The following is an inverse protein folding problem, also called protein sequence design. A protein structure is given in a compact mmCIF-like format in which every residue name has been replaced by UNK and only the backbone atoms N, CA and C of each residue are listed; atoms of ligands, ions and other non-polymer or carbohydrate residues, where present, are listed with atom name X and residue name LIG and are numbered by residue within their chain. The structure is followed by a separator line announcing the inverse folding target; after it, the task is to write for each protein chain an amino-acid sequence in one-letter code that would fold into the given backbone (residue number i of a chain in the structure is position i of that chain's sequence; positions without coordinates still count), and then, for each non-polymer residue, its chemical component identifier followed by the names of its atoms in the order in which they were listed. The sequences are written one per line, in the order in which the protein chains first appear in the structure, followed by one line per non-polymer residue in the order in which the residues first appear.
data_IF_671618079858
#
_entry.id   IF_671618079858
#
_cell.length_a   1.000
_cell.length_b   1.000
_cell.length_c   1.000
_cell.angle_alpha   90.00
_cell.angle_beta   90.00
_cell.angle_gamma   90.00
#
_symmetry.space_group_name_H-M   'P 1'
#
loop_
_entity.id
_entity.type
_entity.pdbx_description
1 polymer ?
#
# COMPACT_ATOMS: atom_id res chain seq x y z
N UNK A 1 45.10 26.86 -54.80
CA UNK A 1 43.88 25.51 -55.01
C UNK A 1 42.86 25.70 -54.28
N UNK A 2 41.92 26.68 -54.16
CA UNK A 2 40.88 27.12 -53.72
C UNK A 2 39.26 25.98 -53.83
N UNK A 3 39.19 25.20 -52.67
CA UNK A 3 37.94 24.79 -52.50
C UNK A 3 36.66 24.97 -52.81
N UNK A 4 36.28 25.47 -53.51
CA UNK A 4 34.17 25.82 -52.81
C UNK A 4 33.78 25.20 -51.95
N UNK A 5 33.61 24.99 -51.04
CA UNK A 5 32.21 24.61 -50.34
C UNK A 5 31.22 25.59 -50.52
N UNK A 6 30.21 25.25 -51.81
CA UNK A 6 28.70 25.63 -51.75
C UNK A 6 27.85 24.50 -50.79
N UNK A 7 27.45 24.99 -49.93
CA UNK A 7 26.56 24.61 -48.84
C UNK A 7 25.03 23.92 -49.57
N UNK A 8 24.51 22.90 -49.52
CA UNK A 8 23.66 22.23 -49.92
C UNK A 8 22.69 22.65 -49.20
N UNK A 9 22.01 23.50 -49.04
CA UNK A 9 20.58 24.12 -48.06
C UNK A 9 19.31 23.86 -48.90
N UNK A 10 18.86 22.22 -49.10
CA UNK A 10 17.60 21.66 -49.08
C UNK A 10 16.94 22.69 -48.14
N UNK A 11 16.01 23.62 -49.28
CA UNK A 11 14.63 24.37 -48.83
C UNK A 11 14.02 23.46 -48.69
N UNK A 12 13.26 23.01 -47.20
CA UNK A 12 12.61 22.16 -46.73
C UNK A 12 11.25 23.54 -47.00
N UNK A 13 10.27 22.95 -47.86
CA UNK A 13 9.40 23.80 -48.20
C UNK A 13 8.52 23.25 -46.98
N UNK A 14 7.26 24.55 -46.01
CA UNK A 14 6.36 24.33 -45.00
C UNK A 14 5.24 23.43 -45.15
N UNK A 15 4.87 22.92 -46.22
CA UNK A 15 3.98 22.20 -46.80
C UNK A 15 4.34 20.75 -46.63
N UNK A 16 5.87 20.55 -46.20
CA UNK A 16 6.44 19.01 -46.24
C UNK A 16 6.28 19.13 -44.67
N UNK A 17 5.81 19.29 -43.40
CA UNK A 17 5.72 19.21 -42.19
C UNK A 17 4.12 18.89 -42.08
N UNK A 18 3.76 17.93 -42.62
CA UNK A 18 2.50 17.11 -41.99
C UNK A 18 2.70 16.74 -40.69
N UNK A 19 2.48 17.25 -39.92
CA UNK A 19 2.21 16.45 -38.36
C UNK A 19 2.20 15.07 -38.46
N UNK A 20 3.01 14.31 -38.56
CA UNK A 20 3.16 12.79 -38.20
C UNK A 20 2.47 12.92 -36.79
N UNK A 21 0.97 12.66 -37.24
CA UNK A 21 -0.57 12.56 -36.15
C UNK A 21 0.78 11.12 -35.33
N UNK A 22 1.37 11.04 -34.54
CA UNK A 22 1.66 9.94 -33.22
C UNK A 22 0.36 8.96 -33.83
N UNK A 23 0.09 8.41 -34.42
CA UNK A 23 -1.02 7.53 -34.22
C UNK A 23 -1.44 6.77 -32.82
N UNK A 24 -2.04 7.36 -32.01
CA UNK A 24 -2.30 6.98 -30.73
C UNK A 24 -2.57 5.33 -30.65
N UNK A 25 -2.03 4.58 -30.11
CA UNK A 25 -2.98 3.51 -29.89
C UNK A 25 -4.02 3.23 -28.93
N UNK A 26 -5.27 3.20 -29.41
CA UNK A 26 -6.63 3.13 -29.32
C UNK A 26 -6.91 1.98 -28.47
N UNK A 27 -7.12 1.87 -26.99
CA UNK A 27 -7.27 0.99 -25.76
C UNK A 27 -8.84 1.26 -25.30
N UNK A 28 -9.51 0.55 -25.69
CA UNK A 28 -11.02 0.56 -24.96
C UNK A 28 -10.87 0.47 -23.40
N UNK A 29 -10.20 0.04 -22.48
CA UNK A 29 -10.12 -0.07 -20.86
C UNK A 29 -8.16 -0.59 -20.81
N UNK A 30 -8.02 0.82 -19.96
CA UNK A 30 -6.67 0.72 -19.34
C UNK A 30 -6.12 0.70 -18.12
N UNK A 31 -5.69 -0.03 -17.53
CA UNK A 31 -5.61 -0.49 -16.33
C UNK A 31 -3.95 0.07 -15.73
N UNK A 32 -3.95 1.03 -14.90
CA UNK A 32 -2.50 1.00 -14.55
C UNK A 32 -2.47 0.59 -13.05
N UNK A 33 -1.36 -0.13 -13.27
CA UNK A 33 -0.63 -0.84 -12.02
C UNK A 33 -0.93 -2.69 -12.01
N UNK A 34 -0.19 -3.34 -12.16
CA UNK A 34 -0.72 -5.11 -12.13
C UNK A 34 -0.59 -5.45 -10.91
N UNK A 35 -0.47 -4.56 -9.66
CA UNK A 35 -1.41 -5.15 -8.49
C UNK A 35 -2.48 -6.01 -8.02
N UNK A 36 -2.78 -6.73 -6.61
CA UNK A 36 -3.61 -7.51 -6.77
C UNK A 36 -5.26 -6.76 -7.12
N UNK A 37 -5.53 -5.30 -6.73
CA UNK A 37 -6.31 -4.80 -7.41
C UNK A 37 -6.43 -4.09 -8.83
N UNK A 38 -5.43 -4.48 -9.49
CA UNK A 38 -5.44 -4.60 -10.96
C UNK A 38 -5.37 -5.45 -11.78
N UNK A 39 -5.02 -6.69 -11.19
CA UNK A 39 -5.35 -8.05 -11.74
C UNK A 39 -6.87 -7.98 -11.53
N UNK A 40 -7.42 -8.14 -10.49
CA UNK A 40 -8.92 -8.34 -9.98
C UNK A 40 -9.42 -7.68 -11.13
N UNK A 41 -9.11 -6.09 -11.64
CA UNK A 41 -10.02 -5.17 -12.28
C UNK A 41 -9.99 -5.49 -14.04
N UNK A 42 -8.37 -6.39 -14.23
CA UNK A 42 -8.32 -6.50 -15.34
C UNK A 42 -9.41 -8.22 -15.38
N UNK A 43 -9.45 -9.03 -14.82
CA UNK A 43 -9.63 -9.83 -14.49
C UNK A 43 -11.70 -9.67 -14.76
N UNK A 44 -12.27 -9.13 -13.48
CA UNK A 44 -13.55 -8.84 -14.21
C UNK A 44 -13.77 -8.23 -15.31
N UNK A 45 -13.11 -7.33 -15.80
CA UNK A 45 -13.52 -6.73 -17.43
C UNK A 45 -13.48 -7.67 -18.06
N UNK A 46 -12.61 -8.86 -18.25
CA UNK A 46 -12.05 -9.86 -19.37
C UNK A 46 -13.58 -10.62 -19.30
N UNK A 47 -14.07 -11.04 -17.52
CA UNK A 47 -15.11 -11.31 -17.98
C UNK A 47 -16.63 -10.82 -18.29
N UNK A 48 -16.33 -9.82 -18.42
CA UNK A 48 -17.95 -8.87 -18.78
C UNK A 48 -17.39 -8.65 -20.19
N UNK A 49 -16.18 -9.39 -20.74
CA UNK A 49 -16.10 -9.47 -22.58
C UNK A 49 -15.29 -8.00 -22.67
N UNK A 50 -14.62 -7.55 -21.64
CA UNK A 50 -13.68 -5.82 -21.96
C UNK A 50 -12.63 -6.28 -22.74
N UNK A 51 -11.92 -5.68 -23.57
CA UNK A 51 -10.55 -6.19 -24.36
C UNK A 51 -9.94 -5.01 -23.28
N UNK A 52 -8.77 -5.48 -22.30
CA UNK A 52 -7.79 -4.82 -21.53
C UNK A 52 -6.52 -4.85 -21.58
N UNK A 53 -5.90 -3.73 -21.36
CA UNK A 53 -4.19 -3.30 -21.63
C UNK A 53 -3.85 -3.24 -20.13
N UNK A 54 -3.14 -3.58 -19.52
CA UNK A 54 -2.39 -3.48 -17.80
C UNK A 54 -1.15 -2.66 -18.64
N UNK A 55 -0.85 -1.55 -18.15
CA UNK A 55 0.66 -1.12 -17.77
C UNK A 55 1.03 -1.49 -16.27
N UNK A 56 2.29 -2.17 -16.05
CA UNK A 56 3.27 -2.29 -14.81
C UNK A 56 4.42 -1.89 -14.97
N UNK A 57 4.78 -1.32 -14.00
CA UNK A 57 6.53 -0.54 -13.93
C UNK A 57 7.19 -1.56 -13.38
N UNK A 58 6.79 -2.50 -12.65
CA UNK A 58 7.61 -3.73 -12.60
C UNK A 58 7.81 -4.67 -13.60
N UNK A 59 8.73 -5.45 -13.70
CA UNK A 59 8.86 -6.55 -14.26
C UNK A 59 7.88 -7.50 -14.27
N UNK A 60 6.62 -7.28 -13.51
CA UNK A 60 6.17 -8.97 -12.75
C UNK A 60 4.97 -8.25 -12.22
N UNK A 61 3.80 -8.65 -12.50
CA UNK A 61 1.96 -9.04 -11.76
C UNK A 61 2.57 -9.41 -10.55
N UNK A 62 1.62 -8.31 -9.79
CA UNK A 62 1.65 -8.97 -8.39
C UNK A 62 2.95 -9.31 -7.20
N UNK A 63 3.96 -8.12 -7.73
CA UNK A 63 5.14 -8.15 -6.93
C UNK A 63 4.66 -7.56 -5.50
N UNK A 64 3.49 -7.06 -5.33
CA UNK A 64 3.74 -6.97 -3.33
C UNK A 64 3.11 -8.09 -2.99
N UNK A 65 2.04 -8.80 -3.64
CA UNK A 65 1.64 -10.24 -3.17
C UNK A 65 2.71 -10.98 -2.37
N UNK A 66 3.47 -10.88 -3.40
CA UNK A 66 4.01 -12.35 -2.81
C UNK A 66 5.27 -11.74 -1.56
N UNK A 67 5.09 -10.40 -0.81
CA UNK A 67 5.42 -9.99 0.53
C UNK A 67 4.75 -9.75 1.59
N UNK A 68 3.07 -10.14 0.96
CA UNK A 68 2.10 -9.52 2.22
C UNK A 68 2.46 -11.44 3.13
N UNK A 69 1.88 -11.36 4.25
CA UNK A 69 1.74 -11.93 5.14
C UNK A 69 2.79 -12.90 5.56
N UNK A 70 3.77 -12.44 5.19
CA UNK A 70 5.69 -12.81 4.99
C UNK A 70 5.80 -14.09 4.16
N UNK A 71 5.25 -13.97 2.99
CA UNK A 71 5.11 -14.56 1.94
C UNK A 71 4.27 -15.47 1.36
N UNK A 72 2.90 -16.07 2.82
CA UNK A 72 1.98 -16.29 2.70
C UNK A 72 0.86 -15.96 2.29
N UNK A 73 0.67 -14.31 2.17
CA UNK A 73 -0.51 -14.10 1.35
C UNK A 73 -1.77 -14.39 2.40
N UNK A 74 -2.09 -13.00 3.60
CA UNK A 74 -3.51 -13.24 4.31
C UNK A 74 -4.78 -12.56 3.27
N UNK A 75 -5.04 -13.01 2.67
CA UNK A 75 -5.90 -12.58 1.21
C UNK A 75 -7.54 -12.00 2.04
N UNK A 76 -7.68 -12.54 3.17
CA UNK A 76 -8.72 -12.18 3.59
C UNK A 76 -9.17 -12.63 5.10
N UNK A 77 -10.05 -11.95 5.99
CA UNK A 77 -10.40 -12.38 7.25
C UNK A 77 -11.64 -12.56 7.27
N UNK A 78 -12.47 -13.64 8.20
CA UNK A 78 -13.64 -13.65 8.54
C UNK A 78 -14.45 -13.21 9.74
N UNK A 79 -13.64 -12.44 10.70
CA UNK A 79 -13.71 -11.21 11.81
C UNK A 79 -14.31 -10.08 10.62
N UNK A 80 -14.74 -9.52 10.27
CA UNK A 80 -15.15 -8.50 9.40
C UNK A 80 -16.50 -7.21 9.74
N UNK A 81 -15.90 -6.83 10.98
CA UNK A 81 -16.87 -5.29 11.40
C UNK A 81 -16.62 -4.36 10.66
N UNK A 82 -18.01 -3.43 10.63
CA UNK A 82 -17.49 -2.18 10.30
C UNK A 82 -16.54 -0.91 11.24
N UNK A 83 -16.07 -1.17 12.48
CA UNK A 83 -15.53 -0.76 13.59
C UNK A 83 -13.52 -0.86 13.23
N UNK A 84 -13.46 -1.70 12.23
CA UNK A 84 -12.26 -1.98 11.52
C UNK A 84 -11.69 -1.58 10.26
N UNK A 85 -12.48 -0.71 9.71
CA UNK A 85 -12.24 0.33 8.76
C UNK A 85 -12.46 1.82 8.90
N UNK A 86 -11.54 2.45 8.87
CA UNK A 86 -10.98 3.61 9.14
C UNK A 86 -11.29 4.96 8.15
N UNK A 87 -12.59 5.20 8.36
CA UNK A 87 -12.98 6.13 7.47
C UNK A 87 -13.21 8.03 7.54
N UNK A 88 -12.60 8.87 7.17
CA UNK A 88 -13.05 10.21 7.18
C UNK A 88 -14.10 10.39 6.44
N UNK A 89 -15.33 10.91 6.75
CA UNK A 89 -15.72 11.74 5.53
C UNK A 89 -17.05 10.51 6.14
N UNK A 90 -18.36 11.18 4.80
CA UNK A 90 -19.98 10.17 4.90
C UNK A 90 -19.77 9.09 4.28
N UNK A 91 -18.81 8.42 3.51
CA UNK A 91 -18.47 7.41 2.34
C UNK A 91 -18.82 6.01 3.14
N UNK A 92 -20.05 5.18 3.65
CA UNK A 92 -20.28 3.83 3.51
C UNK A 92 -19.22 3.67 2.86
N UNK A 93 -17.94 2.87 3.33
CA UNK A 93 -17.03 2.05 3.04
C UNK A 93 -17.73 0.84 3.58
N UNK A 94 -17.91 0.09 4.51
CA UNK A 94 -18.60 -0.71 4.48
C UNK A 94 -19.50 -1.52 3.95
N UNK A 95 -20.44 -0.73 3.15
CA UNK A 95 -21.23 -1.06 2.23
C UNK A 95 -21.10 -1.17 0.73
N UNK A 96 -19.86 -0.98 0.65
CA UNK A 96 -19.21 -0.84 -0.56
C UNK A 96 -18.28 -2.43 -0.39
N UNK A 97 -17.87 -2.77 0.93
CA UNK A 97 -16.90 -3.47 0.83
C UNK A 97 -17.82 -5.09 1.23
N UNK A 98 -19.37 -5.11 1.59
CA UNK A 98 -20.10 -5.94 1.62
C UNK A 98 -20.78 -6.20 -0.29
N UNK A 99 -20.22 -5.65 -0.85
CA UNK A 99 -20.38 -6.14 -2.38
C UNK A 99 -19.48 -7.11 -3.11
N UNK A 100 -18.24 -7.16 -2.04
CA UNK A 100 -17.44 -8.68 -2.38
C UNK A 100 -16.57 -8.88 -1.46
N UNK A 101 -17.49 -9.58 -0.21
CA UNK A 101 -16.79 -9.70 1.00
C UNK A 101 -16.31 -10.47 0.98
N UNK A 102 -16.20 -11.63 2.35
CA UNK A 102 -14.92 -12.20 2.59
C UNK A 102 -15.21 -13.30 2.02
N UNK A 103 -17.10 -13.79 1.84
CA UNK A 103 -17.20 -15.53 1.52
C UNK A 103 -17.10 -15.65 -0.03
N UNK A 104 -17.25 -14.25 -0.75
CA UNK A 104 -17.36 -13.37 -2.46
C UNK A 104 -15.65 -13.94 -2.74
N UNK A 105 -14.74 -13.62 -1.92
CA UNK A 105 -13.07 -13.97 -1.77
C UNK A 105 -13.06 -14.99 -2.15
N UNK A 106 -13.34 -15.53 -0.59
CA UNK A 106 -12.70 -17.35 -0.93
C UNK A 106 -13.32 -17.53 -1.64
N UNK A 107 -14.21 -17.70 -2.17
CA UNK A 107 -15.45 -18.38 -3.39
C UNK A 107 -14.52 -18.47 -4.71
N UNK A 108 -14.14 -16.81 -4.87
CA UNK A 108 -13.11 -16.68 -6.44
C UNK A 108 -12.20 -17.44 -6.40
N UNK A 109 -10.74 -17.33 -5.20
CA UNK A 109 -10.00 -18.14 -5.39
C UNK A 109 -10.38 -19.48 -5.06
N UNK A 110 -11.44 -20.06 -4.72
CA UNK A 110 -11.59 -21.58 -4.16
C UNK A 110 -12.27 -22.24 -5.65
N UNK A 111 -12.80 -21.68 -6.85
CA UNK A 111 -13.19 -21.50 -8.09
C UNK A 111 -11.72 -21.93 -9.18
N UNK A 112 -10.84 -20.84 -8.70
CA UNK A 112 -9.91 -20.63 -9.27
C UNK A 112 -8.39 -21.57 -8.89
N UNK A 113 -8.76 -22.72 -7.77
CA UNK A 113 -8.15 -23.57 -7.66
C UNK A 113 -7.08 -23.53 -6.55
N UNK A 114 -7.72 -22.44 -5.57
CA UNK A 114 -6.40 -21.87 -4.10
C UNK A 114 -7.58 -22.47 -2.99
N UNK A 115 -7.62 -23.06 -2.83
CA UNK A 115 -8.24 -23.35 -1.41
C UNK A 115 -7.83 -22.90 -0.16
N UNK A 116 -8.76 -22.27 1.23
CA UNK A 116 -8.13 -21.75 2.00
C UNK A 116 -8.03 -22.20 3.10
N UNK A 117 -6.99 -21.61 4.14
CA UNK A 117 -6.74 -22.36 5.34
C UNK A 117 -7.27 -20.94 6.22
N UNK A 118 -8.12 -21.43 7.31
CA UNK A 118 -8.66 -20.64 8.46
C UNK A 118 -7.49 -20.95 9.44
N UNK A 119 -6.77 -19.34 9.90
CA UNK A 119 -6.10 -19.67 10.92
C UNK A 119 -6.61 -17.79 11.99
N UNK A 120 -7.36 -18.55 13.12
CA UNK A 120 -8.21 -17.98 13.76
C UNK A 120 -9.12 -16.69 13.36
N UNK A 121 -9.13 -16.63 12.37
CA UNK A 121 -10.31 -15.74 11.10
C UNK A 121 -9.10 -14.97 10.19
N UNK A 122 -7.82 -14.94 10.19
CA UNK A 122 -7.11 -15.08 9.23
C UNK A 122 -6.89 -16.01 8.31
N UNK A 123 -7.69 -15.72 6.86
CA UNK A 123 -7.51 -16.74 5.93
C UNK A 123 -5.92 -16.93 4.55
N UNK A 124 -5.46 -17.68 4.67
CA UNK A 124 -4.14 -17.96 3.68
C UNK A 124 -4.59 -19.10 2.67
N UNK A 125 -3.83 -19.05 1.84
CA UNK A 125 -4.00 -20.22 0.81
C UNK A 125 -3.49 -21.16 1.62
N UNK A 126 -4.20 -22.79 1.38
CA UNK A 126 -3.31 -24.06 2.17
C UNK A 126 -2.51 -24.13 1.91
N UNK A 127 -1.41 -23.63 0.78
CA UNK A 127 -0.51 -24.05 0.57
C UNK A 127 0.78 -23.42 1.45
N UNK A 128 0.38 -22.13 2.09
CA UNK A 128 0.98 -20.79 2.98
C UNK A 128 2.25 -20.10 2.02
N UNK A 129 1.73 -19.73 0.59
CA UNK A 129 2.83 -19.49 -0.21
C UNK A 129 1.96 -18.35 -1.21
N UNK A 130 2.21 -17.11 -0.84
CA UNK A 130 1.59 -15.93 -1.85
C UNK A 130 1.65 -16.45 -3.27
N UNK A 131 2.55 -16.59 -3.77
CA UNK A 131 2.73 -17.36 -5.39
C UNK A 131 1.65 -17.62 -5.96
N UNK A 132 0.83 -18.57 -4.72
CA UNK A 132 -0.55 -19.53 -5.56
C UNK A 132 -1.36 -18.54 -5.82
N UNK A 133 -1.73 -17.04 -4.97
CA UNK A 133 -2.73 -16.14 -5.18
C UNK A 133 -2.04 -15.44 -6.20
N UNK A 134 -1.04 -15.09 -6.39
CA UNK A 134 -0.21 -14.60 -7.49
C UNK A 134 -0.68 -15.05 -8.93
N UNK A 135 0.22 -16.57 -9.03
CA UNK A 135 -0.50 -17.05 -10.09
C UNK A 135 -2.11 -17.20 -10.94
N UNK A 136 -2.86 -17.21 -9.46
CA UNK A 136 -4.23 -18.35 -9.72
C UNK A 136 -4.98 -16.38 -10.43
N UNK A 137 -4.34 -15.30 -10.02
CA UNK A 137 -4.68 -13.91 -10.69
C UNK A 137 -4.13 -13.72 -11.89
N UNK A 138 -3.18 -14.26 -11.97
CA UNK A 138 -2.42 -14.17 -13.18
C UNK A 138 -3.07 -14.89 -14.75
N UNK A 139 -3.24 -16.09 -14.13
CA UNK A 139 -4.26 -17.12 -14.98
C UNK A 139 -5.81 -16.23 -16.06
N UNK A 140 -5.87 -16.04 -14.99
CA UNK A 140 -6.94 -14.77 -14.99
C UNK A 140 -7.00 -13.64 -16.54
N UNK A 141 -5.83 -13.73 -16.27
CA UNK A 141 -5.34 -12.29 -17.81
C UNK A 141 -5.14 -13.18 -18.79
N UNK A 142 -5.05 -13.91 -19.70
CA UNK A 142 -4.78 -14.63 -19.93
C UNK A 142 -5.01 -13.65 -21.37
N UNK A 143 -6.23 -13.30 -21.65
CA UNK A 143 -6.74 -12.30 -22.81
C UNK A 143 -6.16 -10.98 -22.95
N UNK A 144 -5.67 -10.10 -21.53
CA UNK A 144 -5.19 -9.42 -21.44
C UNK A 144 -3.78 -8.81 -22.34
N UNK A 145 -3.64 -7.60 -22.58
CA UNK A 145 -2.44 -6.93 -23.03
C UNK A 145 -1.66 -6.35 -22.01
N UNK A 146 -0.48 -7.08 -22.02
CA UNK A 146 0.39 -6.34 -20.56
C UNK A 146 1.66 -6.10 -21.01
N UNK A 147 1.86 -4.82 -20.51
CA UNK A 147 3.05 -3.91 -20.95
C UNK A 147 3.94 -3.81 -19.32
N UNK A 148 5.00 -4.56 -19.74
CA UNK A 148 5.95 -4.30 -17.73
C UNK A 148 6.93 -3.62 -18.27
N UNK A 149 8.08 -2.88 -17.26
CA UNK A 149 8.73 -1.95 -17.03
C UNK A 149 8.04 -0.86 -17.95
N UNK A 150 6.87 -0.22 -17.45
CA UNK A 150 6.15 0.74 -18.31
C UNK A 150 5.66 1.60 -17.37
N UNK A 151 5.83 3.23 -16.89
CA UNK A 151 5.81 3.66 -16.06
C UNK A 151 4.42 4.57 -16.07
N UNK A 152 3.41 4.83 -15.84
CA UNK A 152 3.16 6.09 -16.37
C UNK A 152 3.05 7.16 -15.50
N UNK A 153 3.32 8.43 -16.69
CA UNK A 153 4.27 9.93 -16.18
C UNK A 153 3.01 10.53 -16.39
N UNK A 154 2.13 10.73 -16.81
CA UNK A 154 0.75 11.51 -16.86
C UNK A 154 -0.27 10.89 -17.63
N UNK A 155 -1.67 11.87 -17.29
CA UNK A 155 -2.86 11.40 -17.78
C UNK A 155 -3.62 12.61 -18.13
N UNK A 156 -4.10 12.88 -19.77
CA UNK A 156 -4.86 13.96 -19.71
C UNK A 156 -6.27 13.52 -19.91
N UNK A 157 -7.56 14.29 -19.67
CA UNK A 157 -8.91 14.26 -20.11
C UNK A 157 -9.08 14.20 -21.38
N UNK A 158 -9.18 13.82 -22.35
CA UNK A 158 -9.51 13.99 -24.45
C UNK A 158 -10.88 14.62 -24.14
N UNK A 159 -11.21 16.28 -24.26
CA UNK A 159 -12.42 16.77 -24.21
C UNK A 159 -12.66 16.82 -25.61
N UNK A 160 -13.68 16.96 -26.22
CA UNK A 160 -14.76 17.01 -27.47
C UNK A 160 -14.82 18.40 -27.60
N UNK A 161 -14.89 19.45 -28.51
CA UNK A 161 -15.72 20.45 -28.84
C UNK A 161 -16.86 20.83 -28.23
N UNK A 162 -17.52 20.15 -27.84
CA UNK A 162 -18.75 19.85 -26.92
C UNK A 162 -19.07 19.89 -25.95
N UNK A 163 -17.56 19.91 -24.84
CA UNK A 163 -17.17 20.21 -23.71
C UNK A 163 -17.21 18.39 -22.95
N UNK A 164 -17.82 17.55 -23.65
CA UNK A 164 -17.84 15.99 -23.41
C UNK A 164 -16.54 15.23 -23.56
N UNK A 165 -16.05 14.94 -22.25
CA UNK A 165 -14.87 13.76 -21.91
C UNK A 165 -15.16 12.99 -23.06
N UNK A 166 -14.29 12.40 -23.72
CA UNK A 166 -14.11 11.49 -24.74
C UNK A 166 -13.39 10.29 -24.74
N UNK A 167 -12.13 10.34 -23.76
CA UNK A 167 -11.56 9.14 -23.02
C UNK A 167 -10.54 10.04 -22.71
N UNK A 168 -9.15 9.20 -22.49
CA UNK A 168 -7.86 9.48 -21.88
C UNK A 168 -6.82 9.33 -22.52
N UNK A 169 -5.83 10.40 -22.40
CA UNK A 169 -4.54 10.09 -23.19
C UNK A 169 -3.51 10.03 -21.95
N UNK A 170 -3.21 8.59 -22.38
CA UNK A 170 -1.83 7.81 -21.12
C UNK A 170 -0.55 8.32 -21.98
N UNK A 171 0.31 8.78 -21.14
CA UNK A 171 1.49 8.80 -21.63
C UNK A 171 2.29 8.26 -20.26
N UNK A 172 2.92 7.31 -20.86
CA UNK A 172 4.03 6.48 -20.15
C UNK A 172 5.47 6.56 -20.51
N UNK A 173 6.51 5.81 -20.25
CA UNK A 173 8.10 5.95 -20.33
C UNK A 173 8.72 5.10 -21.54
N UNK A 174 7.25 4.78 -22.35
CA UNK A 174 7.95 3.98 -23.69
C UNK A 174 6.65 4.85 -24.62
N UNK A 175 5.50 4.77 -24.74
CA UNK A 175 4.29 4.96 -25.53
C UNK A 175 3.24 5.83 -25.11
N UNK A 176 2.36 6.36 -25.84
CA UNK A 176 1.00 7.14 -25.45
C UNK A 176 0.18 6.59 -25.83
N UNK A 177 -0.63 6.45 -25.18
CA UNK A 177 -2.05 5.73 -25.26
C UNK A 177 -3.68 6.54 -24.98
N UNK A 178 -4.62 6.30 -26.12
CA UNK A 178 -5.64 6.71 -26.21
C UNK A 178 -6.94 5.96 -25.60
N UNK A 179 -7.07 6.28 -24.71
CA UNK A 179 -8.28 5.25 -23.37
C UNK A 179 -9.13 5.20 -23.46
N UNK A 180 -10.01 4.68 -23.52
CA UNK A 180 -11.98 5.11 -23.60
C UNK A 180 -12.18 5.06 -22.21
N UNK A 181 -11.58 4.38 -20.98
CA UNK A 181 -11.42 4.18 -19.77
C UNK A 181 -10.34 3.95 -19.42
N UNK A 182 -9.68 4.54 -18.14
CA UNK A 182 -8.62 4.53 -17.05
C UNK A 182 -9.59 3.61 -15.61
N UNK A 183 -8.47 2.67 -15.12
CA UNK A 183 -8.64 2.17 -13.73
C UNK A 183 -7.39 2.21 -13.40
N UNK A 184 -7.21 3.03 -12.36
CA UNK A 184 -6.07 3.75 -11.69
C UNK A 184 -5.83 2.67 -10.39
N UNK A 185 -4.96 1.70 -10.69
CA UNK A 185 -4.72 0.94 -9.39
C UNK A 185 -2.92 0.90 -9.31
N UNK A 186 -2.63 2.17 -9.31
CA UNK A 186 -1.14 2.62 -9.11
C UNK A 186 -0.68 1.65 -7.93
N UNK A 187 -1.65 1.26 -6.57
CA UNK A 187 -1.12 1.55 -5.29
C UNK A 187 -0.80 2.70 -4.15
N UNK A 188 -0.72 2.76 -2.96
CA UNK A 188 0.06 4.08 -1.99
C UNK A 188 1.00 4.10 -2.03
N UNK A 189 1.38 4.59 -1.14
CA UNK A 189 2.99 4.95 -0.61
C UNK A 189 3.76 3.99 0.24
N UNK A 190 3.48 3.11 0.60
CA UNK A 190 3.99 2.02 1.59
C UNK A 190 4.89 0.92 0.83
N UNK A 191 5.58 0.33 1.06
CA UNK A 191 6.65 -0.51 0.01
C UNK A 191 7.49 0.41 -1.24
N UNK A 192 8.03 1.37 -1.35
CA UNK A 192 8.43 1.69 -2.64
C UNK A 192 9.20 0.70 -3.26
N UNK A 193 10.26 -0.39 -2.81
CA UNK A 193 10.49 -1.44 -3.64
C UNK A 193 9.66 -2.45 -4.44
N UNK A 194 8.21 -2.67 -3.64
CA UNK A 194 7.40 -2.90 -4.41
C UNK A 194 6.45 -2.12 -5.31
N UNK A 195 7.12 -1.22 -5.94
CA UNK A 195 6.22 -0.34 -6.81
C UNK A 195 5.63 0.68 -6.14
N UNK A 196 5.11 1.07 -4.75
CA UNK A 196 3.52 1.27 -4.49
C UNK A 196 4.83 3.07 -3.90
N UNK A 197 5.23 4.01 -4.98
CA UNK A 197 5.82 5.18 -4.13
C UNK A 197 5.15 6.30 -4.79
N UNK A 198 3.76 6.40 -4.69
CA UNK A 198 3.04 7.21 -4.64
C UNK A 198 3.16 8.71 -5.81
N UNK A 199 3.84 8.31 -6.69
CA UNK A 199 3.63 9.10 -7.72
C UNK A 199 2.93 9.14 -8.35
N UNK A 200 1.36 8.45 -8.32
CA UNK A 200 0.43 8.26 -9.00
C UNK A 200 -0.47 9.36 -8.65
N UNK A 201 -0.46 9.39 -6.86
CA UNK A 201 -1.09 10.73 -6.38
C UNK A 201 -1.11 12.45 -7.44
N UNK A 202 -0.23 12.28 -7.90
CA UNK A 202 -0.05 13.70 -8.09
C UNK A 202 -0.60 13.88 -9.43
N UNK A 203 -0.73 12.75 -10.11
CA UNK A 203 -1.90 12.36 -11.67
C UNK A 203 -2.75 12.55 -11.35
N UNK A 204 -3.40 12.00 -10.21
CA UNK A 204 -4.85 11.95 -9.85
C UNK A 204 -5.25 13.36 -9.43
N UNK A 205 -4.34 14.12 -8.45
CA UNK A 205 -4.74 15.31 -8.33
C UNK A 205 -4.69 16.71 -9.67
N UNK A 206 -3.91 16.13 -10.73
CA UNK A 206 -4.28 17.15 -11.81
C UNK A 206 -5.16 16.54 -12.33
N UNK A 207 -5.93 15.72 -12.38
CA UNK A 207 -7.11 15.39 -12.79
C UNK A 207 -8.74 16.18 -11.78
N UNK A 208 -8.34 16.80 -10.96
CA UNK A 208 -9.27 17.46 -10.17
C UNK A 208 -9.78 16.28 -8.89
N UNK A 209 -8.80 14.97 -8.14
CA UNK A 209 -9.18 14.63 -6.96
C UNK A 209 -8.39 15.08 -5.78
N UNK A 210 -9.54 15.18 -5.07
CA UNK A 210 -8.60 15.50 -3.77
C UNK A 210 -7.80 14.64 -3.19
N UNK A 211 -6.14 14.82 -2.80
CA UNK A 211 -5.42 13.30 -2.30
C UNK A 211 -5.45 13.74 -0.55
N UNK A 212 -6.29 13.05 0.21
CA UNK A 212 -5.61 13.19 1.75
C UNK A 212 -4.52 12.56 1.64
N UNK A 213 -3.39 14.10 2.41
CA UNK A 213 -2.24 13.16 2.57
C UNK A 213 -1.51 12.00 3.44
N UNK A 214 -1.09 11.13 2.81
CA UNK A 214 -0.98 9.80 3.31
C UNK A 214 0.30 9.74 4.49
N UNK A 215 -0.95 8.88 5.43
CA UNK A 215 0.10 8.99 6.62
C UNK A 215 1.13 7.41 6.93
N UNK A 216 1.72 6.79 7.59
CA UNK A 216 2.58 6.06 8.07
C UNK A 216 1.42 5.10 9.23
N UNK A 217 1.19 3.70 8.76
CA UNK A 217 -0.01 2.86 9.29
C UNK A 217 0.66 1.81 9.78
N UNK A 218 0.58 0.68 10.20
CA UNK A 218 1.39 -0.82 11.25
C UNK A 218 2.61 -0.19 10.96
N UNK A 219 3.04 0.52 11.71
CA UNK A 219 4.45 0.98 11.11
C UNK A 219 5.12 0.45 13.37
N UNK A 220 6.49 0.66 13.50
CA UNK A 220 7.26 0.55 14.30
C UNK A 220 7.63 2.15 14.71
N UNK A 221 7.96 2.26 16.12
CA UNK A 221 8.28 3.98 16.81
C UNK A 221 9.65 3.90 16.64
N UNK A 222 10.17 4.81 16.46
CA UNK A 222 11.35 5.17 16.79
C UNK A 222 11.41 6.75 17.79
N UNK A 223 12.00 6.07 18.93
CA UNK A 223 11.88 6.44 20.46
C UNK A 223 13.15 7.41 20.34
N UNK A 224 13.27 8.69 20.69
CA UNK A 224 14.09 9.58 21.15
C UNK A 224 15.50 8.65 22.23
N UNK A 225 14.85 8.01 23.22
CA UNK A 225 15.52 7.59 24.39
C UNK A 225 16.47 6.88 24.09
N UNK A 226 17.89 6.94 24.61
CA UNK A 226 19.11 6.30 24.09
C UNK A 226 19.18 5.15 25.09
N UNK A 227 18.61 4.87 26.24
CA UNK A 227 18.29 3.11 26.56
C UNK A 227 17.88 2.28 25.76
N UNK A 228 17.25 2.68 24.42
CA UNK A 228 16.76 1.49 23.21
C UNK A 228 17.94 0.59 22.74
N UNK A 229 19.13 0.94 23.04
CA UNK A 229 19.83 0.52 22.47
C UNK A 229 20.30 -1.08 24.01
N UNK A 230 19.71 -0.64 24.91
CA UNK A 230 20.43 -2.12 25.67
C UNK A 230 19.33 -3.03 25.68
N UNK A 231 18.20 -2.45 25.41
CA UNK A 231 17.18 -3.38 25.24
C UNK A 231 16.15 -4.25 24.08
N UNK A 232 17.42 -3.61 22.93
CA UNK A 232 17.57 -4.69 22.16
C UNK A 232 17.31 -6.35 22.00
N UNK A 233 15.73 -6.84 20.67
CA UNK A 233 15.89 -7.62 20.95
C UNK A 233 14.65 -8.55 22.01
N UNK A 234 14.98 -7.83 23.51
CA UNK A 234 14.08 -8.33 24.16
C UNK A 234 12.26 -8.34 23.58
N UNK A 235 11.48 -9.25 23.88
CA UNK A 235 10.16 -9.44 23.68
C UNK A 235 9.58 -9.51 25.11
N UNK A 236 8.40 -8.72 25.52
CA UNK A 236 7.60 -8.77 26.63
C UNK A 236 6.10 -8.87 26.01
N UNK A 237 5.53 -9.19 27.02
CA UNK A 237 3.86 -8.88 26.99
C UNK A 237 3.77 -7.56 27.84
N UNK A 238 3.28 -6.77 27.14
CA UNK A 238 2.99 -5.32 27.97
C UNK A 238 1.91 -4.60 27.21
N UNK A 239 1.22 -3.05 27.67
CA UNK A 239 0.31 -2.63 27.26
C UNK A 239 1.19 -1.36 26.71
N UNK A 240 0.74 -0.96 25.23
CA UNK A 240 0.85 0.26 24.82
C UNK A 240 -0.27 1.10 24.76
N UNK A 241 0.23 2.66 25.17
CA UNK A 241 -0.91 3.55 25.16
C UNK A 241 -0.43 4.76 24.31
N UNK A 242 -1.34 5.35 23.39
CA UNK A 242 -0.91 6.69 22.25
C UNK A 242 -1.85 7.64 23.04
N UNK A 243 -1.38 8.74 23.14
CA UNK A 243 -1.68 10.20 23.41
C UNK A 243 -1.50 11.11 22.98
N UNK A 244 -2.44 11.80 22.47
CA UNK A 244 -2.11 13.72 22.52
C UNK A 244 -1.47 14.13 22.69
N UNK A 245 -0.97 15.87 22.78
CA UNK A 245 -0.36 16.84 23.21
C UNK A 245 -0.76 17.05 24.90
N UNK A 246 -2.46 16.95 24.48
CA UNK A 246 -3.09 17.39 25.95
C UNK A 246 -3.21 16.44 26.69
N UNK A 247 -3.01 15.24 26.70
CA UNK A 247 -2.83 13.96 27.77
C UNK A 247 -3.79 13.12 27.14
N UNK A 248 -5.16 13.38 26.04
CA UNK A 248 -6.12 12.51 25.99
C UNK A 248 -5.24 10.81 25.35
N UNK A 249 -6.07 10.33 26.06
CA UNK A 249 -6.18 8.68 25.18
C UNK A 249 -6.76 8.37 23.68
N UNK A 250 -5.55 8.47 22.53
CA UNK A 250 -6.00 8.37 21.25
C UNK A 250 -6.24 6.84 21.25
N UNK A 251 -5.87 5.71 21.76
CA UNK A 251 -5.70 4.43 21.03
C UNK A 251 -4.83 3.80 22.79
N UNK A 252 -5.31 2.13 22.53
CA UNK A 252 -4.21 1.56 23.65
C UNK A 252 -4.68 0.00 22.30
N UNK A 253 -3.66 -0.46 22.99
CA UNK A 253 -3.63 -2.13 23.03
C UNK A 253 -2.65 -2.73 23.61
N UNK A 254 -2.70 -3.99 23.82
CA UNK A 254 -2.05 -5.36 24.90
C UNK A 254 -2.01 -6.57 24.02
N UNK A 255 -0.08 -6.86 24.36
CA UNK A 255 0.29 -8.01 23.43
C UNK A 255 1.76 -7.87 23.18
N UNK A 256 1.97 -8.39 22.46
CA UNK A 256 3.41 -9.10 22.71
C UNK A 256 4.37 -7.79 21.96
N UNK A 257 5.32 -6.73 22.80
CA UNK A 257 6.20 -6.16 22.67
C UNK A 257 7.57 -6.43 21.73
N UNK A 258 8.06 -5.57 20.89
CA UNK A 258 9.10 -6.05 20.48
C UNK A 258 10.23 -4.89 20.43
N UNK A 259 11.02 -5.02 21.28
CA UNK A 259 11.98 -3.73 21.81
C UNK A 259 13.67 -4.07 20.53
N UNK A 260 13.41 -3.21 20.11
CA UNK A 260 14.68 -2.43 19.07
C UNK A 260 15.55 -1.77 19.19
N UNK A 261 16.90 -2.06 18.67
CA UNK A 261 17.66 -0.87 19.11
C UNK A 261 17.93 0.46 19.10
N UNK A 262 16.55 0.76 18.19
CA UNK A 262 15.97 2.44 18.32
C UNK A 262 14.77 2.49 18.27
N UNK A 263 14.12 1.73 19.12
CA UNK A 263 12.65 2.13 19.45
C UNK A 263 11.80 0.82 19.86
N UNK A 264 10.61 0.86 19.39
CA UNK A 264 9.82 -0.31 19.40
C UNK A 264 8.33 -0.96 18.20
N UNK A 265 8.77 -2.21 18.54
CA UNK A 265 7.53 -3.01 17.30
C UNK A 265 6.78 -3.62 18.11
N UNK A 266 6.06 -4.61 16.84
CA UNK A 266 4.81 -5.95 17.55
C UNK A 266 3.57 -4.98 17.17
N UNK A 267 2.70 -6.13 17.37
CA UNK A 267 1.34 -6.40 16.52
C UNK A 267 0.75 -4.66 17.70
N UNK A 268 0.64 -5.02 18.87
CA UNK A 268 0.12 -3.87 19.40
C UNK A 268 0.24 -1.98 18.94
N UNK A 269 1.96 -1.99 18.83
CA UNK A 269 2.54 -0.72 18.19
C UNK A 269 2.26 -0.46 17.17
N UNK A 270 1.94 -1.66 15.94
CA UNK A 270 1.30 -1.71 14.84
C UNK A 270 -0.81 -1.09 14.97
N UNK A 271 -1.34 -1.65 15.85
CA UNK A 271 -2.14 -0.98 15.92
C UNK A 271 -2.62 0.41 16.48
N UNK A 272 -1.47 0.88 17.28
CA UNK A 272 -1.54 2.54 17.81
C UNK A 272 -0.88 3.07 17.14
N UNK A 273 0.20 2.93 16.33
CA UNK A 273 0.46 3.73 15.18
C UNK A 273 0.11 5.35 14.32
N UNK A 274 -0.87 4.63 13.73
CA UNK A 274 -2.35 5.38 13.10
C UNK A 274 -2.08 6.95 13.49
N UNK A 275 -2.68 6.50 14.82
CA UNK A 275 -3.19 7.47 15.72
C UNK A 275 -1.99 8.81 15.92
N UNK A 276 -1.07 8.41 16.33
CA UNK A 276 0.39 9.19 16.60
C UNK A 276 0.69 9.55 14.99
N UNK A 277 0.47 8.72 14.26
CA UNK A 277 1.45 9.04 12.84
C UNK A 277 0.19 10.16 12.40
N UNK A 278 -1.01 10.31 12.85
CA UNK A 278 -2.15 11.17 12.03
C UNK A 278 -1.87 12.95 13.20
N UNK A 279 -1.42 12.63 14.32
CA UNK A 279 -0.83 13.61 15.06
C UNK A 279 0.38 14.87 14.69
N UNK A 280 0.94 13.96 14.42
CA UNK A 280 2.56 14.04 14.56
C UNK A 280 2.60 14.92 12.49
N UNK A 281 1.29 14.54 12.01
CA UNK A 281 0.74 15.01 10.73
C UNK A 281 0.42 16.26 10.72
N UNK A 282 -0.32 16.74 11.75
CA UNK A 282 -0.94 17.82 12.11
C UNK A 282 -0.03 19.03 12.96
N UNK A 283 1.12 18.09 13.13
CA UNK A 283 2.45 19.02 13.62
C UNK A 283 2.36 19.43 15.22
N UNK A 284 1.54 18.05 15.64
CA UNK A 284 1.53 18.02 17.13
C UNK A 284 2.29 17.45 17.82
N UNK A 285 2.59 17.02 19.08
CA UNK A 285 3.18 16.28 20.16
C UNK A 285 3.05 15.06 20.50
N UNK A 286 2.33 14.01 19.96
CA UNK A 286 1.49 13.10 20.71
C UNK A 286 2.86 12.19 21.48
N UNK A 287 2.60 11.84 22.30
CA UNK A 287 3.23 10.43 23.34
C UNK A 287 2.89 9.13 23.23
N UNK A 288 3.54 8.17 23.50
CA UNK A 288 3.22 6.72 24.11
C UNK A 288 3.45 6.65 25.46
N UNK A 289 2.88 5.63 26.32
CA UNK A 289 2.95 5.26 27.46
C UNK A 289 3.09 3.63 27.03
N UNK A 290 4.22 2.96 27.75
CA UNK A 290 4.64 1.56 28.13
C UNK A 290 4.43 0.74 28.73
N UNK A 291 3.72 -0.26 29.54
CA UNK A 291 3.48 -0.68 30.11
C UNK A 291 4.35 -1.88 30.25
N UNK A 292 5.38 -2.37 31.10
CA UNK A 292 5.88 -3.90 30.83
C UNK A 292 5.29 -4.82 31.46
N UNK A 293 5.13 -4.65 32.44
CA UNK A 293 4.62 -5.71 33.86
C UNK A 293 3.40 -5.49 34.23
N UNK A 294 2.13 -5.42 33.26
CA UNK A 294 0.49 -4.86 33.48
C UNK A 294 -0.04 -5.74 34.48
N UNK A 295 0.53 -7.30 35.02
CA UNK A 295 0.21 -8.05 36.02
C UNK A 295 0.74 -7.16 37.54
N UNK A 296 1.49 -6.32 37.50
CA UNK A 296 1.97 -6.01 38.68
C UNK A 296 1.04 -4.46 38.95
N UNK A 297 0.60 -4.34 40.12
CA UNK A 297 0.49 -2.61 40.70
C UNK A 297 2.03 -1.83 40.83
N UNK A 298 2.02 -0.71 40.99
CA UNK A 298 2.91 -0.23 41.52
C UNK A 298 3.79 -0.46 42.89
N UNK A 299 2.87 -0.89 44.01
CA UNK A 299 3.08 -1.59 45.07
C UNK A 299 3.96 -2.89 44.92
N UNK A 300 3.46 -4.01 44.43
CA UNK A 300 3.61 -4.89 44.38
C UNK A 300 5.07 -4.66 43.73
N UNK A 301 5.24 -4.10 42.85
CA UNK A 301 6.42 -3.74 41.90
C UNK A 301 7.26 -3.60 42.71
N UNK A 302 6.75 -2.52 43.05
CA UNK A 302 7.87 -1.86 44.02
C UNK A 302 8.68 -2.87 45.73
N UNK A 303 7.28 -3.54 46.00
CA UNK A 303 8.21 -4.63 46.81
C UNK A 303 8.94 -5.38 46.56
N UNK A 304 8.37 -5.96 45.41
CA UNK A 304 9.19 -7.20 44.31
C UNK A 304 10.99 -6.70 44.50
N UNK A 305 10.63 -5.69 43.40
CA UNK A 305 12.29 -4.99 43.69
C UNK A 305 13.23 -4.69 45.10
N UNK A 306 12.62 -4.10 46.01
CA UNK A 306 13.25 -4.04 47.29
C UNK A 306 13.66 -5.54 47.62
N UNK A 307 12.58 -6.93 47.20
CA UNK A 307 12.91 -7.91 47.94
C UNK A 307 14.37 -8.64 46.89
N UNK A 308 14.32 -8.32 45.88
CA UNK A 308 15.46 -8.81 45.01
C UNK A 308 16.84 -7.94 45.43
N UNK A 309 16.78 -6.38 45.79
CA UNK A 309 17.63 -5.75 46.23
C UNK A 309 18.20 -6.66 47.14
N UNK A 310 17.57 -6.78 48.34
CA UNK A 310 17.89 -7.58 49.72
C UNK A 310 18.24 -8.89 49.34
N UNK A 311 17.84 -9.74 47.96
CA UNK A 311 18.50 -11.36 48.13
C UNK A 311 19.81 -11.13 47.24
N UNK A 312 20.00 -9.93 46.57
CA UNK A 312 21.05 -9.78 45.72
C UNK A 312 21.68 -8.12 45.29
N UNK A 313 22.27 -7.84 46.86
CA UNK A 313 22.70 -6.09 46.86
C UNK A 313 23.54 -5.79 45.78
N UNK A 314 24.47 -6.63 45.18
CA UNK A 314 25.95 -6.48 44.46
C UNK A 314 24.95 -6.17 42.91
N UNK A 315 23.99 -6.85 42.60
CA UNK A 315 23.24 -6.58 41.00
C UNK A 315 23.49 -5.18 41.11
N UNK A 316 23.70 -5.29 39.90
CA UNK A 316 22.98 -2.89 39.01
C UNK A 316 21.52 -3.50 38.96
N UNK A 317 21.09 -2.40 39.01
CA UNK A 317 19.85 -2.27 38.81
C UNK A 317 19.27 -2.53 37.10
N UNK A 318 20.47 -2.38 36.25
CA UNK A 318 20.24 -2.84 35.10
C UNK A 318 19.94 -4.13 34.19
N UNK A 319 20.32 -5.22 35.52
CA UNK A 319 19.78 -6.59 35.45
C UNK A 319 18.41 -7.36 35.28
#
# INVERSE_FOLDING_TARGET
MKMNCTAFWRTIHPDNIKEMEIKMRSVPILIIGGGAAGMMAAASAIEQGGRVMVIEKMAMLGKKILATGNGRCNFTNLKQQPEFYHVTGSDDVWKLLRRFDEKRTISFFKEAGVYPEDKDGYVYPMSMQAVSLRNCLGRKLDKAEIHFEEEVTDIEQKISATGKNTGFIVKTTKDKYLAKKIIVTAGGMAAKCHGSDGKCFRILAKLGHTVVTPVPALTWFKLKEKYTKLWAGVRVKGIIKAYDEDKKLLAHDKGELQLVASGISGIPVFQVSRYISRELEMSKRPYIEVDFLPEFSAEELYEELLRRKRCHPKLETSY
#
